data_IF_621546196771
#
_entry.id   IF_621546196771
#
_cell.length_a   1.000
_cell.length_b   1.000
_cell.length_c   1.000
_cell.angle_alpha   90.00
_cell.angle_beta   90.00
_cell.angle_gamma   90.00
#
_symmetry.space_group_name_H-M   'P 1'
#
loop_
_entity.id
_entity.type
_entity.pdbx_description
1 polymer ?
#
# COMPACT_ATOMS: atom_id res chain seq x y z
N UNK A 1 -48.89 -31.02 -32.89
CA UNK A 1 -47.79 -31.30 -34.01
C UNK A 1 -46.81 -31.22 -32.50
N UNK A 2 -45.98 -32.04 -32.61
CA UNK A 2 -44.69 -32.07 -31.76
C UNK A 2 -43.62 -31.31 -32.36
N UNK A 3 -43.15 -30.44 -31.94
CA UNK A 3 -41.90 -29.75 -32.38
C UNK A 3 -40.76 -30.66 -32.11
N UNK A 4 -40.23 -30.92 -33.58
CA UNK A 4 -38.69 -31.59 -33.48
C UNK A 4 -37.57 -30.54 -32.79
N UNK A 5 -36.74 -30.77 -31.33
CA UNK A 5 -35.68 -30.33 -31.52
C UNK A 5 -34.80 -30.24 -32.45
N UNK A 6 -34.79 -29.25 -33.48
CA UNK A 6 -33.21 -29.03 -33.80
C UNK A 6 -32.06 -29.31 -33.03
N UNK A 7 -31.12 -30.45 -32.94
CA UNK A 7 -30.09 -30.64 -32.45
C UNK A 7 -28.79 -29.58 -33.37
N UNK A 8 -27.95 -29.13 -31.97
CA UNK A 8 -26.57 -27.94 -32.86
C UNK A 8 -25.88 -28.69 -33.37
N UNK A 9 -25.40 -28.20 -34.81
CA UNK A 9 -24.38 -28.56 -35.56
C UNK A 9 -23.33 -28.56 -34.73
N UNK A 10 -21.80 -29.26 -35.37
CA UNK A 10 -21.00 -29.71 -35.25
C UNK A 10 -19.86 -28.24 -35.06
N UNK A 11 -20.70 -27.41 -36.79
CA UNK A 11 -19.71 -26.00 -36.68
C UNK A 11 -20.05 -25.08 -35.44
N UNK A 12 -21.51 -25.01 -35.16
CA UNK A 12 -22.08 -24.04 -34.37
C UNK A 12 -21.30 -23.91 -32.55
N UNK A 13 -21.06 -25.59 -32.55
CA UNK A 13 -19.88 -25.92 -31.15
C UNK A 13 -18.47 -25.89 -31.43
N UNK A 14 -17.94 -25.99 -32.83
CA UNK A 14 -16.30 -25.39 -32.61
C UNK A 14 -16.75 -24.08 -32.62
N UNK A 15 -17.38 -23.01 -33.12
CA UNK A 15 -16.85 -21.60 -32.77
C UNK A 15 -17.30 -21.03 -31.55
N UNK A 16 -18.40 -21.95 -30.73
CA UNK A 16 -18.60 -21.55 -29.47
C UNK A 16 -17.29 -21.88 -28.71
N UNK A 17 -16.56 -23.22 -28.72
CA UNK A 17 -15.56 -23.47 -27.88
C UNK A 17 -13.76 -22.61 -27.98
N UNK A 18 -13.86 -22.10 -29.60
CA UNK A 18 -13.06 -21.07 -30.00
C UNK A 18 -12.99 -19.60 -29.19
N UNK A 19 -14.53 -19.50 -29.33
CA UNK A 19 -15.21 -18.46 -28.36
C UNK A 19 -14.12 -18.14 -27.19
N UNK A 20 -14.81 -19.60 -26.14
CA UNK A 20 -14.56 -19.64 -24.53
C UNK A 20 -13.11 -20.12 -24.75
N UNK A 21 -12.36 -20.80 -25.94
CA UNK A 21 -11.05 -20.76 -25.45
C UNK A 21 -10.02 -19.31 -25.44
N UNK A 22 -10.51 -18.40 -26.79
CA UNK A 22 -9.55 -17.26 -26.41
C UNK A 22 -10.55 -16.21 -25.54
N UNK A 23 -11.62 -16.19 -24.49
CA UNK A 23 -12.04 -15.54 -23.75
C UNK A 23 -11.15 -15.83 -22.50
N UNK A 24 -11.22 -17.03 -22.66
CA UNK A 24 -10.44 -17.79 -21.19
C UNK A 24 -8.95 -17.33 -20.98
N UNK A 25 -8.40 -17.42 -22.37
CA UNK A 25 -6.87 -16.79 -22.45
C UNK A 25 -6.88 -15.26 -22.13
N UNK A 26 -7.98 -15.01 -22.80
CA UNK A 26 -7.19 -13.59 -22.51
C UNK A 26 -7.78 -12.58 -20.94
N UNK A 27 -9.02 -13.66 -20.53
CA UNK A 27 -9.14 -13.33 -19.02
C UNK A 27 -8.03 -13.69 -18.00
N UNK A 28 -7.48 -14.62 -17.98
CA UNK A 28 -6.27 -15.38 -17.23
C UNK A 28 -4.85 -14.22 -17.79
N UNK A 29 -5.04 -13.50 -18.78
CA UNK A 29 -4.09 -13.08 -18.99
C UNK A 29 -4.04 -11.51 -18.33
N UNK A 30 -5.27 -10.94 -18.05
CA UNK A 30 -5.64 -9.96 -17.51
C UNK A 30 -5.76 -9.82 -15.88
N UNK A 31 -5.91 -11.21 -15.82
CA UNK A 31 -6.15 -11.50 -13.85
C UNK A 31 -3.96 -10.99 -13.44
N UNK A 32 -3.38 -11.59 -14.26
CA UNK A 32 -2.19 -11.97 -13.96
C UNK A 32 -1.81 -10.41 -13.96
N UNK A 33 -1.76 -9.00 -15.11
CA UNK A 33 -1.93 -8.51 -15.14
C UNK A 33 -1.91 -7.04 -14.06
N UNK A 34 -3.51 -7.53 -13.53
CA UNK A 34 -3.82 -6.79 -12.48
C UNK A 34 -3.08 -7.31 -11.23
N UNK A 35 -2.75 -8.05 -11.40
CA UNK A 35 -2.22 -9.17 -9.74
C UNK A 35 -0.48 -8.19 -10.25
N UNK A 36 0.14 -8.26 -10.67
CA UNK A 36 1.35 -7.27 -11.28
C UNK A 36 1.13 -6.43 -10.96
N UNK A 37 0.16 -5.11 -11.13
CA UNK A 37 0.16 -3.87 -10.89
C UNK A 37 -0.37 -4.12 -9.50
N UNK A 38 -0.83 -4.66 -8.39
CA UNK A 38 -0.82 -4.63 -7.36
C UNK A 38 0.76 -4.86 -6.75
N UNK A 39 1.27 -5.80 -7.24
CA UNK A 39 2.38 -6.24 -6.41
C UNK A 39 3.42 -4.45 -6.54
N UNK A 40 3.34 -3.82 -7.74
CA UNK A 40 4.00 -2.92 -8.14
C UNK A 40 4.00 -2.00 -7.45
N UNK A 41 2.26 -1.50 -7.54
CA UNK A 41 2.60 -0.34 -6.38
C UNK A 41 2.99 -0.72 -5.08
N UNK A 42 2.60 -1.92 -3.93
CA UNK A 42 3.27 -2.21 -2.87
C UNK A 42 4.56 -2.24 -2.77
N UNK A 43 5.54 -2.55 -3.99
CA UNK A 43 7.10 -2.18 -4.55
C UNK A 43 7.44 -1.02 -3.74
N UNK A 44 6.79 -0.01 -4.83
CA UNK A 44 6.11 1.69 -4.99
C UNK A 44 6.62 2.01 -3.37
N UNK A 45 5.23 1.55 -2.73
CA UNK A 45 4.67 2.49 -1.42
C UNK A 45 6.05 2.08 -0.50
N UNK A 46 6.66 0.54 -0.19
CA UNK A 46 7.63 0.37 0.69
C UNK A 46 8.64 0.89 0.29
N UNK A 47 9.22 1.54 -1.39
CA UNK A 47 10.47 2.28 -1.54
C UNK A 47 10.45 3.81 -1.29
N UNK A 48 9.07 4.42 -1.63
CA UNK A 48 8.53 5.51 -0.96
C UNK A 48 8.77 5.47 0.83
N UNK A 49 8.58 5.24 1.53
CA UNK A 49 8.25 5.14 2.65
C UNK A 49 10.24 4.95 3.31
N UNK A 50 10.64 3.50 2.76
CA UNK A 50 12.06 3.59 2.65
C UNK A 50 12.75 4.97 2.31
N UNK A 51 12.62 5.74 1.21
CA UNK A 51 13.06 7.20 0.79
C UNK A 51 12.55 8.34 1.78
N UNK A 52 11.60 8.44 2.34
CA UNK A 52 10.87 9.12 3.53
C UNK A 52 11.75 9.08 4.71
N UNK A 53 12.50 7.56 5.40
CA UNK A 53 13.30 7.57 6.32
C UNK A 53 14.34 8.07 6.05
N UNK A 54 15.12 7.76 4.73
CA UNK A 54 16.38 8.24 4.69
C UNK A 54 16.56 9.59 4.65
N UNK A 55 15.49 10.42 4.00
CA UNK A 55 15.24 11.75 3.81
C UNK A 55 15.05 12.37 5.14
N UNK A 56 14.52 12.22 5.66
CA UNK A 56 14.19 12.49 7.37
C UNK A 56 15.80 11.83 8.20
N UNK A 57 15.94 11.72 8.14
CA UNK A 57 17.43 10.87 8.64
C UNK A 57 18.67 12.08 8.07
N UNK A 58 18.88 12.15 6.52
CA UNK A 58 19.43 13.11 6.36
C UNK A 58 19.17 14.55 6.62
N UNK A 59 17.93 14.91 6.60
CA UNK A 59 17.62 16.45 6.92
C UNK A 59 17.86 16.79 8.19
N UNK A 60 17.62 15.74 9.18
CA UNK A 60 17.32 16.12 10.35
C UNK A 60 18.05 15.53 11.38
N UNK A 61 19.35 14.40 11.17
CA UNK A 61 19.97 13.48 11.56
C UNK A 61 19.25 12.97 12.84
N UNK A 62 17.98 12.67 12.62
CA UNK A 62 17.56 11.73 14.05
C UNK A 62 16.65 10.90 13.05
N UNK A 63 15.92 9.83 14.05
CA UNK A 63 15.03 8.92 13.49
C UNK A 63 13.73 9.23 13.38
N UNK A 64 12.61 9.01 12.57
CA UNK A 64 11.33 9.87 12.56
C UNK A 64 10.79 8.99 14.06
N UNK A 65 10.19 9.35 14.61
CA UNK A 65 9.48 9.00 15.55
C UNK A 65 10.16 8.89 17.10
N UNK A 66 11.66 8.57 16.84
CA UNK A 66 12.57 9.03 18.02
C UNK A 66 13.35 10.08 17.96
N UNK A 67 12.79 11.15 17.16
CA UNK A 67 13.67 11.95 16.88
C UNK A 67 12.92 13.19 18.26
N UNK A 68 13.98 13.60 19.35
CA UNK A 68 13.59 14.69 20.14
C UNK A 68 13.37 15.94 20.10
N UNK A 69 13.82 16.17 19.40
CA UNK A 69 13.97 17.58 18.50
C UNK A 69 12.46 17.85 17.41
N UNK A 70 11.40 17.07 17.60
CA UNK A 70 10.30 16.98 16.95
C UNK A 70 9.78 18.05 17.41
N UNK A 71 9.53 18.49 18.57
CA UNK A 71 9.27 20.00 18.97
C UNK A 71 9.55 21.08 18.09
N UNK A 72 10.17 20.64 16.98
CA UNK A 72 10.35 22.41 16.30
C UNK A 72 9.41 22.41 15.48
N UNK A 73 8.00 21.59 15.40
CA UNK A 73 6.76 21.62 14.88
C UNK A 73 5.70 21.90 16.09
N UNK A 74 4.90 22.95 16.05
CA UNK A 74 4.07 23.42 16.99
C UNK A 74 2.79 22.19 16.76
N UNK A 75 2.96 21.44 18.09
CA UNK A 75 1.75 20.31 18.35
C UNK A 75 2.09 18.82 18.37
N UNK A 76 3.53 19.44 17.72
CA UNK A 76 4.62 17.30 17.37
C UNK A 76 4.96 17.13 18.97
N UNK A 77 5.07 15.89 18.88
CA UNK A 77 5.58 15.58 20.53
C UNK A 77 6.77 14.24 19.97
N UNK A 78 7.83 15.02 20.94
CA UNK A 78 9.22 14.88 20.61
C UNK A 78 9.17 12.68 20.93
N UNK A 79 10.27 12.24 20.06
CA UNK A 79 10.60 10.82 20.85
C UNK A 79 11.54 10.96 21.67
N UNK A 80 12.16 10.11 22.61
CA UNK A 80 13.32 9.97 23.88
C UNK A 80 14.65 10.31 23.20
N UNK A 81 15.01 9.88 22.14
CA UNK A 81 16.27 9.90 21.17
C UNK A 81 17.17 9.07 21.46
N UNK A 82 16.88 7.70 21.78
CA UNK A 82 17.33 6.54 21.74
C UNK A 82 18.16 6.12 21.21
N UNK A 83 17.64 6.40 19.75
CA UNK A 83 18.32 5.50 18.47
C UNK A 83 17.06 4.21 18.03
N UNK A 84 16.16 4.38 18.71
CA UNK A 84 15.36 2.77 18.54
C UNK A 84 13.94 3.59 18.23
N UNK A 85 12.72 3.05 17.83
CA UNK A 85 11.45 3.23 17.35
C UNK A 85 10.76 2.06 18.85
N UNK A 86 10.33 2.65 19.44
CA UNK A 86 9.63 1.92 20.31
C UNK A 86 8.12 1.96 20.23
N UNK A 87 7.75 0.11 20.59
CA UNK A 87 5.98 0.17 20.10
C UNK A 87 5.52 -0.68 19.14
N UNK A 88 4.34 -1.31 19.69
CA UNK A 88 3.76 -1.85 18.36
C UNK A 88 3.53 -1.29 17.22
N UNK A 89 4.05 -2.10 15.81
CA UNK A 89 3.48 -1.86 14.15
C UNK A 89 2.29 -1.25 14.44
N UNK A 90 0.89 -1.96 14.61
CA UNK A 90 -0.21 -1.66 14.44
C UNK A 90 -0.57 -1.04 16.50
N UNK A 91 0.25 0.35 16.63
CA UNK A 91 -0.58 0.84 17.95
C UNK A 91 -1.73 1.82 17.50
N UNK A 92 -2.22 2.18 18.08
CA UNK A 92 -3.82 3.32 18.16
C UNK A 92 -4.26 4.17 19.27
N UNK A 93 -4.08 3.81 20.47
CA UNK A 93 -4.51 3.89 21.23
C UNK A 93 -3.63 5.19 22.08
N UNK A 94 -2.28 5.43 21.96
CA UNK A 94 -1.40 6.28 22.92
C UNK A 94 -0.76 7.47 22.00
N UNK A 95 -0.81 8.23 21.70
CA UNK A 95 0.13 8.99 20.54
C UNK A 95 1.49 8.94 21.32
N UNK A 96 1.99 9.53 22.81
CA UNK A 96 3.15 9.26 22.98
C UNK A 96 4.08 8.23 23.02
N UNK A 97 3.55 7.04 21.80
CA UNK A 97 4.29 5.93 21.45
C UNK A 97 5.20 6.45 20.60
N UNK A 98 6.25 5.73 20.30
CA UNK A 98 7.08 6.23 18.88
C UNK A 98 7.02 5.70 17.38
N UNK A 99 6.31 4.39 17.82
CA UNK A 99 5.64 3.99 16.15
C UNK A 99 4.62 4.77 16.01
N UNK A 100 3.79 5.58 16.73
CA UNK A 100 2.93 6.41 16.12
C UNK A 100 3.22 7.83 15.69
N UNK A 101 4.53 8.37 16.72
CA UNK A 101 5.30 9.68 16.17
C UNK A 101 5.99 9.31 14.42
N UNK A 102 6.94 8.35 14.46
CA UNK A 102 6.99 8.16 13.51
C UNK A 102 6.18 8.30 11.61
N UNK A 103 4.66 8.34 11.58
CA UNK A 103 4.33 9.21 10.95
C UNK A 103 3.79 10.57 10.88
N UNK A 104 3.69 10.94 12.17
CA UNK A 104 3.19 12.20 12.72
C UNK A 104 4.73 13.49 12.03
N UNK A 105 5.81 12.42 12.75
CA UNK A 105 7.08 13.56 11.68
C UNK A 105 7.27 13.39 10.61
N UNK A 106 7.30 12.15 10.11
CA UNK A 106 7.54 11.84 8.92
C UNK A 106 6.42 13.16 7.65
N UNK A 107 5.20 13.21 8.20
CA UNK A 107 3.84 13.96 7.57
C UNK A 107 4.26 15.58 7.51
N UNK A 108 5.00 16.19 9.26
CA UNK A 108 5.70 17.35 9.23
C UNK A 108 6.39 17.72 8.77
N UNK A 109 7.40 16.87 8.37
CA UNK A 109 8.69 17.01 7.75
C UNK A 109 7.84 16.68 5.79
N UNK A 110 6.86 16.81 5.99
CA UNK A 110 6.67 16.91 4.39
C UNK A 110 7.31 15.72 3.16
N UNK A 111 7.65 14.18 3.89
CA UNK A 111 8.07 13.42 3.68
C UNK A 111 6.81 12.50 2.87
N UNK A 112 6.21 12.33 3.86
CA UNK A 112 4.84 11.86 3.82
C UNK A 112 3.35 12.70 3.21
N UNK A 113 2.35 11.92 2.96
CA UNK A 113 0.86 12.94 2.96
C UNK A 113 0.46 12.63 3.76
N UNK A 114 -0.60 13.54 4.54
CA UNK A 114 -1.78 13.66 5.91
C UNK A 114 -1.18 13.94 7.17
N UNK A 115 -2.04 13.83 7.35
CA UNK A 115 -2.00 14.57 8.97
C UNK A 115 -2.33 13.72 10.28
N UNK A 116 -1.38 14.25 11.67
CA UNK A 116 -1.65 13.34 12.61
C UNK A 116 -0.88 11.69 12.78
N UNK A 117 -1.20 11.40 13.84
CA UNK A 117 -0.31 10.30 14.63
C UNK A 117 -1.26 8.53 13.42
N UNK A 118 -2.31 8.89 12.67
CA UNK A 118 -3.09 7.68 11.92
C UNK A 118 -1.95 6.72 10.85
N UNK A 119 -1.60 5.72 11.44
CA UNK A 119 -1.13 4.97 10.29
C UNK A 119 -2.00 5.00 8.95
N UNK A 120 -0.83 4.67 8.14
CA UNK A 120 -1.71 4.74 6.42
C UNK A 120 -2.07 4.01 6.11
N UNK A 121 -4.02 3.86 5.96
CA UNK A 121 -4.69 2.98 5.98
C UNK A 121 -4.77 2.46 4.01
N UNK A 122 -3.81 3.02 3.64
CA UNK A 122 -3.58 2.68 2.23
C UNK A 122 -2.61 3.15 1.45
N UNK A 123 -1.53 2.22 2.30
CA UNK A 123 -0.13 2.26 1.64
C UNK A 123 0.00 1.35 0.57
#
# INVERSE_FOLDING_TARGET
MRKQQQGFTLVEIAIVLVIIGLLLGGILKGQEMITQAKIKNVVADFSGISAAYYGYQDRYRAIPGDDAAATRWTGAVGGNGNGTVEGKYNYTTDDTVESRKWWDHLRRAGFVGGAGYQQPVNA
#
